data_IF_897624358533
#
_entry.id   IF_897624358533
#
_cell.length_a   1.000
_cell.length_b   1.000
_cell.length_c   1.000
_cell.angle_alpha   90.00
_cell.angle_beta   90.00
_cell.angle_gamma   90.00
#
_symmetry.space_group_name_H-M   'P 1'
#
loop_
_entity.id
_entity.type
_entity.pdbx_description
1 polymer ?
#
# COMPACT_ATOMS: atom_id res chain seq x y z
N UNK A 1 -19.57 27.48 -55.76
CA UNK A 1 -20.67 26.22 -56.41
C UNK A 1 -19.99 24.72 -56.11
N UNK A 2 -19.25 24.29 -55.33
CA UNK A 2 -20.21 22.72 -55.29
C UNK A 2 -20.13 22.06 -53.57
N UNK A 3 -21.10 21.46 -53.54
CA UNK A 3 -21.76 21.58 -52.59
C UNK A 3 -21.61 19.90 -51.60
N UNK A 4 -21.22 20.61 -50.06
CA UNK A 4 -21.78 19.59 -48.90
C UNK A 4 -21.83 17.83 -49.04
N UNK A 5 -21.97 17.29 -48.02
CA UNK A 5 -22.13 16.36 -46.82
C UNK A 5 -20.73 15.10 -47.16
N UNK A 6 -20.79 14.24 -45.84
CA UNK A 6 -21.53 14.00 -44.41
C UNK A 6 -20.76 13.34 -43.96
N UNK A 7 -20.79 12.98 -42.47
CA UNK A 7 -19.80 12.19 -41.81
C UNK A 7 -20.05 12.52 -40.18
N UNK A 8 -20.80 11.78 -39.34
CA UNK A 8 -20.96 12.49 -37.79
C UNK A 8 -20.64 11.11 -37.52
N UNK A 9 -19.71 11.63 -35.99
CA UNK A 9 -19.90 10.95 -35.18
C UNK A 9 -18.24 9.53 -34.86
N UNK A 10 -17.52 9.90 -33.58
CA UNK A 10 -17.35 8.91 -32.64
C UNK A 10 -16.78 10.38 -31.57
N UNK A 11 -17.47 10.12 -30.55
CA UNK A 11 -16.62 9.95 -29.65
C UNK A 11 -15.61 9.55 -29.09
N UNK A 12 -14.35 9.83 -28.77
CA UNK A 12 -13.55 8.86 -27.96
C UNK A 12 -13.44 10.21 -26.98
N UNK A 13 -14.46 9.87 -26.20
CA UNK A 13 -14.15 10.00 -24.35
C UNK A 13 -12.67 9.33 -24.28
N UNK A 14 -11.84 10.05 -24.51
CA UNK A 14 -10.41 10.08 -24.22
C UNK A 14 -10.81 9.81 -22.89
N UNK A 15 -11.15 8.98 -21.65
CA UNK A 15 -10.89 8.89 -20.65
C UNK A 15 -9.43 8.76 -20.29
N UNK A 16 -9.04 10.25 -19.82
CA UNK A 16 -7.21 10.52 -19.69
C UNK A 16 -7.20 9.45 -18.47
N UNK A 17 -7.04 7.98 -18.72
CA UNK A 17 -6.29 7.20 -17.88
C UNK A 17 -5.50 8.00 -17.05
N UNK A 18 -5.48 8.10 -16.16
CA UNK A 18 -4.82 8.67 -15.04
C UNK A 18 -3.78 7.97 -14.38
N UNK A 19 -2.86 7.38 -15.47
CA UNK A 19 -2.01 6.39 -14.87
C UNK A 19 -0.87 7.00 -13.97
N UNK A 20 -1.32 6.87 -13.00
CA UNK A 20 -0.34 7.19 -11.95
C UNK A 20 1.10 6.25 -12.48
N UNK A 21 2.41 6.62 -13.44
CA UNK A 21 2.95 6.45 -13.66
C UNK A 21 3.80 6.46 -11.88
N UNK A 22 4.06 5.30 -11.08
CA UNK A 22 5.55 5.16 -10.13
C UNK A 22 6.41 5.71 -10.49
N UNK A 23 6.91 6.94 -10.82
CA UNK A 23 7.62 7.29 -11.41
C UNK A 23 8.21 8.62 -10.13
N UNK A 24 9.16 8.33 -9.45
CA UNK A 24 9.87 9.40 -8.37
C UNK A 24 10.99 8.82 -7.42
N UNK A 25 12.31 8.37 -7.99
CA UNK A 25 13.75 7.78 -7.12
C UNK A 25 13.26 6.97 -6.36
N UNK A 26 13.01 5.67 -6.58
CA UNK A 26 13.69 4.62 -6.04
C UNK A 26 14.70 3.79 -7.00
N UNK A 27 15.99 3.67 -5.65
CA UNK A 27 16.95 2.85 -6.33
C UNK A 27 16.30 1.81 -7.50
N UNK A 28 16.70 1.03 -8.12
CA UNK A 28 16.24 -0.05 -9.00
C UNK A 28 16.52 -0.95 -8.57
N UNK A 29 17.64 -0.75 -7.19
CA UNK A 29 18.09 -2.34 -6.89
C UNK A 29 17.48 -2.47 -5.40
N UNK A 30 16.43 -1.29 -5.03
CA UNK A 30 15.86 -1.52 -3.86
C UNK A 30 14.64 -2.11 -3.55
N UNK A 31 14.75 -3.42 -2.42
CA UNK A 31 13.52 -3.90 -2.88
C UNK A 31 12.51 -3.37 -2.16
N UNK A 32 12.40 -2.24 -1.61
CA UNK A 32 12.09 -1.36 -0.25
C UNK A 32 11.26 -0.18 -1.16
N UNK A 33 10.01 0.43 -1.17
CA UNK A 33 9.46 1.45 -1.84
C UNK A 33 8.65 1.86 -0.50
N UNK A 34 9.04 3.36 0.17
CA UNK A 34 8.07 4.05 0.92
C UNK A 34 6.95 5.20 0.05
N UNK A 35 5.73 5.10 0.90
CA UNK A 35 4.74 5.65 0.65
C UNK A 35 3.86 6.17 1.62
N UNK A 36 2.86 7.24 1.78
CA UNK A 36 1.71 7.51 2.66
C UNK A 36 0.70 7.13 2.30
N UNK A 37 -0.40 6.31 2.91
CA UNK A 37 -1.24 5.59 2.78
C UNK A 37 -2.28 6.00 3.94
N UNK A 38 -3.53 5.45 4.00
CA UNK A 38 -4.85 4.79 4.78
C UNK A 38 -4.61 3.62 5.35
N UNK A 39 -4.38 3.80 6.82
CA UNK A 39 -4.74 2.47 7.31
C UNK A 39 -5.71 2.31 8.12
N UNK A 40 -6.60 2.05 7.66
CA UNK A 40 -7.99 1.97 9.12
C UNK A 40 -8.33 3.59 8.89
N UNK A 41 -8.39 4.27 7.82
CA UNK A 41 -8.22 5.65 8.02
C UNK A 41 -7.51 7.07 8.56
N UNK A 42 -6.48 6.32 8.83
CA UNK A 42 -5.51 6.75 9.90
C UNK A 42 -3.91 7.03 8.97
N UNK A 43 -3.54 8.12 8.61
CA UNK A 43 -2.24 8.20 7.81
C UNK A 43 -1.69 7.22 8.31
N UNK A 44 -0.60 6.88 7.29
CA UNK A 44 0.42 5.55 7.80
C UNK A 44 1.83 6.00 6.56
N UNK A 45 2.52 5.91 7.32
CA UNK A 45 3.79 5.90 6.23
C UNK A 45 4.12 4.42 6.03
N UNK A 46 4.20 3.78 4.97
CA UNK A 46 4.15 2.45 4.60
C UNK A 46 5.55 2.14 3.39
N UNK A 47 6.52 0.91 4.12
CA UNK A 47 6.88 0.17 3.68
C UNK A 47 6.61 -1.23 3.35
N UNK A 48 6.74 -0.80 1.66
CA UNK A 48 6.48 -2.12 0.56
C UNK A 48 7.93 -2.68 0.25
N UNK A 49 7.73 -3.88 1.12
CA UNK A 49 9.11 -4.62 1.16
C UNK A 49 8.84 -6.32 0.00
N UNK A 50 9.43 -5.70 -1.09
CA UNK A 50 8.89 -7.30 -1.82
C UNK A 50 9.51 -8.70 -1.19
N UNK A 51 10.37 -8.60 -0.40
CA UNK A 51 11.18 -9.78 0.52
C UNK A 51 10.23 -10.43 1.49
N UNK A 52 10.00 -9.49 2.29
CA UNK A 52 9.13 -9.75 3.45
C UNK A 52 7.85 -9.91 3.25
N UNK A 53 7.71 -11.57 3.97
CA UNK A 53 6.92 -12.54 3.92
C UNK A 53 5.33 -11.67 4.78
N UNK A 54 5.32 -11.07 5.34
CA UNK A 54 4.49 -10.23 6.22
C UNK A 54 4.50 -8.62 6.40
N UNK A 55 3.03 -7.81 6.81
CA UNK A 55 2.99 -6.92 6.90
C UNK A 55 3.50 -6.60 8.85
N UNK A 56 4.14 -5.63 8.68
CA UNK A 56 4.18 -5.35 10.06
C UNK A 56 3.78 -3.71 10.61
N UNK A 57 3.33 -3.74 12.00
CA UNK A 57 2.78 -2.22 12.07
C UNK A 57 3.97 -1.74 12.88
N UNK A 58 4.01 -0.68 13.36
CA UNK A 58 4.63 -0.07 15.31
C UNK A 58 3.81 -0.50 16.35
N UNK A 59 4.27 -0.87 16.99
CA UNK A 59 3.14 -0.80 18.60
C UNK A 59 2.51 0.25 18.74
N UNK A 60 3.28 1.71 18.81
CA UNK A 60 2.93 3.20 18.55
C UNK A 60 2.05 3.38 18.28
N UNK A 61 2.06 2.65 16.27
CA UNK A 61 1.09 3.26 15.51
C UNK A 61 0.18 2.33 15.87
N UNK A 62 -0.17 0.75 16.32
CA UNK A 62 -1.18 -0.12 16.40
C UNK A 62 -2.22 0.78 17.79
N UNK A 63 -1.34 1.36 18.60
CA UNK A 63 -2.46 2.19 19.53
C UNK A 63 -3.53 2.99 18.94
N UNK A 64 -2.66 3.65 17.86
CA UNK A 64 -4.26 4.85 17.05
C UNK A 64 -4.65 4.07 16.47
N UNK A 65 -4.84 2.84 15.99
CA UNK A 65 -5.64 1.99 15.28
C UNK A 65 -6.73 1.97 16.12
N UNK A 66 -8.04 1.73 16.19
CA UNK A 66 -9.47 1.28 17.05
C UNK A 66 -9.75 0.07 16.73
N UNK A 67 -9.01 -0.91 16.51
CA UNK A 67 -8.54 -2.05 16.24
C UNK A 67 -8.15 -2.85 17.31
N UNK A 68 -8.85 -3.62 17.91
CA UNK A 68 -8.80 -4.72 18.69
C UNK A 68 -7.87 -6.12 18.41
N UNK A 69 -6.84 -6.16 18.70
CA UNK A 69 -5.86 -6.91 18.99
C UNK A 69 -6.31 -8.51 19.45
N UNK A 70 -6.05 -9.54 18.63
CA UNK A 70 -6.38 -10.89 18.75
C UNK A 70 -5.41 -11.39 18.93
N UNK A 71 -5.36 -12.78 19.46
CA UNK A 71 -4.12 -13.49 19.63
C UNK A 71 -4.06 -15.08 19.00
N UNK A 72 -2.84 -14.93 18.68
CA UNK A 72 -3.05 -16.00 17.79
C UNK A 72 -2.39 -17.65 18.61
N UNK A 73 -2.85 -18.79 18.13
CA UNK A 73 -2.14 -19.96 19.04
C UNK A 73 -0.62 -20.27 18.72
N UNK A 74 -0.36 -19.52 17.93
CA UNK A 74 1.23 -19.55 17.21
C UNK A 74 1.96 -18.35 17.25
N UNK A 75 2.96 -18.14 17.75
CA UNK A 75 3.81 -17.00 17.96
C UNK A 75 4.42 -17.06 16.19
N UNK A 76 4.92 -15.99 16.21
CA UNK A 76 6.17 -15.33 15.02
C UNK A 76 7.02 -14.90 15.87
N UNK A 77 8.38 -15.04 15.31
CA UNK A 77 9.43 -14.62 14.85
C UNK A 77 9.47 -13.36 14.01
N UNK A 78 10.07 -12.13 14.52
CA UNK A 78 10.26 -10.73 13.84
C UNK A 78 11.27 -10.61 13.80
N UNK A 79 12.35 -10.44 12.68
CA UNK A 79 13.71 -10.10 12.77
C UNK A 79 13.75 -8.69 12.56
N UNK A 80 14.66 -7.46 13.21
CA UNK A 80 14.35 -6.08 13.16
C UNK A 80 15.43 -5.78 12.58
N UNK A 81 16.06 -4.98 12.14
CA UNK A 81 16.68 -4.35 11.40
C UNK A 81 18.37 -4.16 12.18
N UNK A 82 18.30 -4.47 13.41
CA UNK A 82 19.49 -4.29 14.30
C UNK A 82 19.78 -5.97 15.05
N UNK A 83 19.08 -6.99 13.71
CA UNK A 83 19.36 -8.46 14.08
C UNK A 83 18.55 -9.00 15.25
N UNK A 84 18.10 -7.93 15.73
CA UNK A 84 17.48 -8.49 17.36
C UNK A 84 15.69 -9.41 16.57
N UNK A 85 15.51 -10.48 17.12
CA UNK A 85 13.97 -11.21 17.01
C UNK A 85 12.63 -10.60 17.94
N UNK A 86 11.99 -10.12 18.06
CA UNK A 86 10.90 -10.20 18.28
C UNK A 86 9.92 -11.33 18.88
N UNK A 87 9.48 -11.74 19.62
CA UNK A 87 8.04 -12.93 19.40
C UNK A 87 6.90 -12.21 20.04
N UNK A 88 6.26 -12.72 19.16
CA UNK A 88 4.36 -12.07 19.00
C UNK A 88 3.58 -13.08 18.86
N UNK A 89 2.39 -13.12 19.58
CA UNK A 89 1.32 -13.41 18.80
C UNK A 89 0.47 -13.12 18.76
N UNK A 90 0.26 -11.64 18.79
CA UNK A 90 -0.68 -10.43 18.62
C UNK A 90 -0.78 -9.98 17.20
N UNK A 91 -2.04 -9.93 16.70
CA UNK A 91 -2.09 -9.46 15.31
C UNK A 91 -2.86 -8.40 15.49
N UNK A 92 -3.45 -7.82 14.67
CA UNK A 92 -4.47 -6.64 14.12
C UNK A 92 -5.38 -7.38 12.89
N UNK A 93 -6.81 -7.71 12.94
CA UNK A 93 -7.39 -8.66 11.77
C UNK A 93 -8.24 -7.17 11.45
N UNK A 94 -8.87 -7.32 10.09
CA UNK A 94 -9.84 -6.68 9.75
C UNK A 94 -9.35 -5.11 9.08
N UNK A 95 -7.88 -5.51 9.22
CA UNK A 95 -7.39 -3.62 8.53
C UNK A 95 -7.64 -3.59 7.11
N UNK A 96 -7.57 -2.23 6.81
CA UNK A 96 -7.54 -2.40 5.50
C UNK A 96 -6.93 -0.91 5.07
N UNK A 97 -6.65 -1.20 3.78
CA UNK A 97 -5.16 -0.03 2.65
C UNK A 97 -6.56 0.94 2.29
#
# INVERSE_FOLDING_TARGET
>A
NHGNKTGNKTGSNEAAAKAYAIGGGANPDSNVVTRTFLLNNCYASMLFDSVADRSFVSSTFSALLDVAPSTLDTSYAIELADGKFLETNVILRGCTL
#
